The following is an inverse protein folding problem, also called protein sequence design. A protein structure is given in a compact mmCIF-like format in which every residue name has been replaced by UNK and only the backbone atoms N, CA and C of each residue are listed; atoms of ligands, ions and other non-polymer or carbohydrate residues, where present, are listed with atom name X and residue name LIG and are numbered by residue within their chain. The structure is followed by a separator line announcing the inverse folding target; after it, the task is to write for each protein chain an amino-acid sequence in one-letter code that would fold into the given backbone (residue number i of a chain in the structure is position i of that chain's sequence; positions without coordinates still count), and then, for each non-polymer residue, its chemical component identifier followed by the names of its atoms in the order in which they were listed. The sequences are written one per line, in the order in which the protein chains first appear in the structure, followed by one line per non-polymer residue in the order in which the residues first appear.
data_IF_065162700014
#
_entry.id   IF_065162700014
#
_cell.length_a   1.000
_cell.length_b   1.000
_cell.length_c   1.000
_cell.angle_alpha   90.00
_cell.angle_beta   90.00
_cell.angle_gamma   90.00
#
_symmetry.space_group_name_H-M   'P 1'
#
loop_
_entity.id
_entity.type
_entity.pdbx_description
1 polymer ?
#
# COMPACT_ATOMS: atom_id res chain seq x y z
N UNK A 1 -2.04 7.83 -31.74
CA UNK A 1 -1.90 8.39 -30.22
C UNK A 1 -2.15 6.91 -29.27
N UNK A 2 -2.83 6.01 -30.03
CA UNK A 2 -3.45 4.97 -29.44
C UNK A 2 -2.10 3.82 -29.84
N UNK A 3 -1.59 3.95 -30.92
CA UNK A 3 -0.93 3.21 -31.59
C UNK A 3 0.63 3.64 -31.23
N UNK A 4 1.39 4.72 -30.30
CA UNK A 4 2.24 4.87 -29.94
C UNK A 4 2.49 4.71 -28.18
N UNK A 5 1.48 4.40 -27.45
CA UNK A 5 1.54 3.42 -26.59
C UNK A 5 1.99 2.07 -26.63
N UNK A 6 3.16 1.50 -26.00
CA UNK A 6 3.39 0.15 -25.93
C UNK A 6 2.12 -0.83 -25.62
N UNK A 7 1.88 -2.56 -25.82
CA UNK A 7 1.48 -3.03 -25.78
C UNK A 7 1.41 -3.59 -24.49
N UNK A 8 2.46 -3.68 -23.94
CA UNK A 8 3.15 -4.02 -22.61
C UNK A 8 4.42 -4.01 -22.20
N UNK A 9 4.97 -3.31 -20.51
CA UNK A 9 6.03 -3.24 -20.42
C UNK A 9 6.62 -4.67 -19.13
N UNK A 10 7.54 -4.47 -19.27
CA UNK A 10 8.78 -5.27 -18.38
C UNK A 10 9.33 -6.68 -18.91
N UNK A 11 9.97 -7.23 -18.14
CA UNK A 11 10.56 -9.18 -18.51
C UNK A 11 11.06 -9.26 -17.47
N UNK A 12 11.35 -10.74 -17.37
CA UNK A 12 10.34 -11.92 -18.38
C UNK A 12 8.81 -12.06 -18.15
N UNK A 13 8.50 -11.31 -17.48
CA UNK A 13 6.65 -10.95 -17.41
C UNK A 13 5.86 -10.13 -17.65
N UNK A 14 5.37 -9.86 -19.33
CA UNK A 14 4.69 -8.56 -19.87
C UNK A 14 3.56 -8.05 -19.15
N UNK A 15 3.93 -6.69 -18.20
CA UNK A 15 2.45 -6.18 -17.79
C UNK A 15 1.60 -5.70 -18.77
N UNK A 16 0.77 -5.95 -19.22
CA UNK A 16 -0.40 -5.14 -20.28
C UNK A 16 -0.66 -3.58 -19.89
N UNK A 17 -0.61 -2.64 -20.89
CA UNK A 17 -1.07 -1.20 -20.70
C UNK A 17 -1.63 -0.86 -21.70
N UNK A 18 -2.43 -1.69 -22.27
CA UNK A 18 -3.87 -1.11 -22.71
C UNK A 18 -4.57 -2.08 -23.31
N UNK A 19 -5.73 -2.43 -23.16
CA UNK A 19 -6.50 -3.25 -23.77
C UNK A 19 -6.25 -3.14 -25.35
N UNK A 20 -5.99 -4.57 -26.09
CA UNK A 20 -6.61 -4.79 -27.19
C UNK A 20 -7.94 -4.18 -28.38
N UNK A 21 -9.10 -3.83 -27.26
CA UNK A 21 -10.39 -3.49 -27.86
C UNK A 21 -10.39 -2.30 -27.79
N UNK A 22 -9.37 -1.15 -26.57
CA UNK A 22 -9.38 -0.16 -26.70
C UNK A 22 -10.35 0.82 -25.56
N UNK A 23 -10.79 -0.72 -24.40
CA UNK A 23 -11.27 -0.11 -23.60
C UNK A 23 -10.86 0.72 -21.92
N UNK A 24 -9.81 0.26 -22.25
CA UNK A 24 -8.64 0.78 -21.15
C UNK A 24 -7.02 0.95 -21.56
N UNK A 25 -6.73 2.13 -21.18
CA UNK A 25 -4.75 2.33 -20.91
C UNK A 25 -4.17 2.97 -19.80
N UNK A 26 -3.35 1.90 -19.50
CA UNK A 26 -2.31 2.14 -18.42
C UNK A 26 -1.96 3.86 -18.36
N UNK A 27 -2.06 5.04 -17.34
CA UNK A 27 -1.77 6.15 -17.54
C UNK A 27 -0.27 6.25 -16.41
N UNK A 28 0.17 5.04 -15.64
CA UNK A 28 0.82 5.44 -14.58
C UNK A 28 1.05 3.16 -13.89
N UNK A 29 2.11 3.44 -13.88
CA UNK A 29 2.75 2.38 -12.71
C UNK A 29 3.06 2.65 -11.50
N UNK A 30 2.52 2.50 -10.40
CA UNK A 30 2.95 2.97 -8.81
C UNK A 30 3.03 1.41 -8.14
N UNK A 31 4.33 1.80 -7.42
CA UNK A 31 4.42 1.09 -6.53
C UNK A 31 3.65 0.90 -4.97
N UNK A 32 3.49 0.35 -4.50
CA UNK A 32 2.51 0.26 -3.36
C UNK A 32 3.86 0.31 -2.18
N UNK A 33 4.00 1.27 -1.09
CA UNK A 33 4.72 1.06 -0.20
C UNK A 33 4.03 1.47 0.88
N UNK A 34 5.57 1.35 2.35
CA UNK A 34 5.15 1.74 3.26
C UNK A 34 6.03 3.01 3.67
N UNK A 35 4.74 3.65 4.12
CA UNK A 35 5.86 5.27 5.03
C UNK A 35 5.68 4.81 6.56
N UNK A 36 6.56 5.67 7.48
CA UNK A 36 7.09 5.18 8.94
C UNK A 36 7.62 6.40 9.07
N UNK A 37 7.02 6.75 10.62
CA UNK A 37 7.76 7.72 11.27
C UNK A 37 8.87 7.03 12.27
N UNK A 38 10.33 7.49 12.01
CA UNK A 38 11.05 6.79 12.08
C UNK A 38 11.44 7.17 13.78
N UNK A 39 10.80 8.08 14.62
CA UNK A 39 11.34 8.19 16.17
C UNK A 39 10.34 7.33 16.25
N UNK A 40 9.01 7.41 16.44
CA UNK A 40 8.59 6.27 16.93
C UNK A 40 9.03 4.46 16.65
N UNK A 41 9.42 4.31 15.47
CA UNK A 41 10.13 3.34 15.34
C UNK A 41 10.74 2.84 16.20
N UNK A 42 11.99 3.42 16.09
CA UNK A 42 13.17 3.58 17.22
C UNK A 42 12.50 3.47 18.59
N UNK A 43 11.64 4.23 18.91
CA UNK A 43 10.81 4.30 20.25
C UNK A 43 10.34 2.73 20.91
N UNK A 44 9.69 2.45 19.92
CA UNK A 44 9.28 0.98 19.60
C UNK A 44 10.31 -0.01 19.60
N UNK A 45 10.98 0.00 19.11
CA UNK A 45 12.53 -1.44 19.39
C UNK A 45 11.98 -1.95 17.91
N UNK A 46 11.60 -1.33 16.30
CA UNK A 46 11.25 -1.85 15.62
C UNK A 46 11.87 -1.71 14.57
N UNK A 47 12.16 -2.39 13.26
CA UNK A 47 12.94 -2.10 11.82
C UNK A 47 11.78 -2.82 11.14
N UNK A 48 11.55 -1.98 9.93
CA UNK A 48 10.58 -2.53 8.82
C UNK A 48 12.20 -2.87 7.95
N UNK A 49 11.94 -4.02 7.57
CA UNK A 49 12.62 -4.51 6.24
C UNK A 49 11.74 -4.73 5.19
N UNK A 50 10.59 -5.52 5.46
CA UNK A 50 9.58 -6.27 4.90
C UNK A 50 7.82 -6.22 5.28
N UNK A 51 7.04 -6.32 4.37
CA UNK A 51 5.76 -6.01 4.95
C UNK A 51 5.37 -7.48 5.91
N UNK A 52 6.05 -8.92 6.09
CA UNK A 52 6.13 -9.06 7.36
C UNK A 52 6.25 -8.65 8.63
N UNK A 53 7.27 -7.45 9.01
CA UNK A 53 7.60 -6.41 9.73
C UNK A 53 6.37 -6.27 10.54
N UNK A 54 5.20 -5.48 9.51
CA UNK A 54 4.24 -5.12 10.05
C UNK A 54 3.44 -5.87 10.62
N UNK A 55 3.58 -7.38 10.99
CA UNK A 55 3.39 -8.42 11.92
C UNK A 55 3.46 -8.16 13.27
N UNK A 56 4.69 -7.24 13.35
CA UNK A 56 5.49 -7.51 14.47
C UNK A 56 4.65 -7.02 16.07
N UNK A 57 4.06 -7.65 17.13
CA UNK A 57 3.43 -7.25 17.88
C UNK A 57 3.95 -5.59 18.55
N UNK A 58 4.68 -5.19 18.85
CA UNK A 58 5.11 -3.76 18.94
C UNK A 58 4.82 -3.00 18.31
N UNK A 59 3.89 -3.39 17.18
CA UNK A 59 2.94 -2.02 16.33
C UNK A 59 1.84 -2.26 16.65
N UNK A 60 1.36 -3.01 17.71
CA UNK A 60 0.07 -3.09 18.27
C UNK A 60 -0.71 -1.57 18.20
N UNK A 61 -1.36 -1.50 17.08
CA UNK A 61 -2.30 -0.06 17.30
C UNK A 61 -1.07 1.17 16.92
N UNK A 62 -0.10 1.08 16.03
CA UNK A 62 0.51 1.80 15.55
C UNK A 62 0.48 1.74 14.03
N UNK A 63 -0.10 1.28 13.31
CA UNK A 63 -0.57 0.64 11.92
C UNK A 63 -1.87 1.55 11.34
N UNK A 64 -1.80 3.00 10.54
CA UNK A 64 -2.64 3.48 9.91
C UNK A 64 -2.71 3.34 8.23
N UNK A 65 -3.97 2.75 7.96
CA UNK A 65 -4.44 2.10 6.89
C UNK A 65 -5.87 2.73 6.66
N UNK A 66 -6.27 2.78 4.95
CA UNK A 66 -7.58 2.67 4.54
C UNK A 66 -8.29 1.73 4.30
N UNK A 67 -9.38 1.25 4.72
CA UNK A 67 -10.42 0.50 4.52
C UNK A 67 -10.54 -0.07 2.71
N UNK A 68 -10.61 -0.95 2.13
CA UNK A 68 -9.94 -1.67 1.14
C UNK A 68 -11.65 -1.16 0.44
N UNK A 69 -12.98 -1.39 0.75
CA UNK A 69 -14.02 -0.64 0.16
C UNK A 69 -13.92 0.86 0.27
N UNK A 70 -13.36 1.85 0.23
CA UNK A 70 -13.14 2.82 0.31
C UNK A 70 -12.12 3.96 -0.25
N UNK A 71 -10.72 2.68 -0.52
CA UNK A 71 -9.52 2.90 -1.18
C UNK A 71 -9.40 2.28 -2.26
N UNK A 72 -9.30 1.89 -3.29
CA UNK A 72 -8.44 1.58 -4.41
C UNK A 72 -7.37 0.81 -4.93
N UNK A 73 -6.40 1.75 -3.78
CA UNK A 73 -4.90 1.55 -3.34
C UNK A 73 -4.85 0.55 -2.41
N UNK A 74 -6.07 0.73 -1.59
CA UNK A 74 -6.10 -0.27 -0.27
C UNK A 74 -6.11 -1.73 -0.32
N UNK A 75 -7.44 -1.51 -1.55
CA UNK A 75 -8.28 -2.68 -2.16
C UNK A 75 -7.18 -3.36 -2.93
N UNK A 76 -6.38 -2.81 -3.72
CA UNK A 76 -5.53 -3.30 -4.45
C UNK A 76 -4.24 -4.38 -3.82
N UNK A 77 -3.62 -3.45 -2.60
CA UNK A 77 -3.08 -4.02 -2.07
C UNK A 77 -3.31 -5.20 -1.28
N UNK A 78 -4.57 -5.02 -0.60
CA UNK A 78 -5.35 -6.54 -0.23
C UNK A 78 -5.33 -7.60 -1.47
N UNK A 79 -5.41 -7.05 -2.28
CA UNK A 79 -5.55 -8.34 -3.79
C UNK A 79 -3.85 -9.00 -3.96
N UNK A 80 -2.57 -7.76 -3.94
CA UNK A 80 -1.97 -8.41 -3.98
C UNK A 80 -1.43 -9.34 -2.64
N UNK A 81 -1.42 -9.09 -1.62
CA UNK A 81 -1.38 -9.96 -0.50
C UNK A 81 -2.33 -11.39 -1.07
N UNK A 82 -2.97 -11.54 -1.10
CA UNK A 82 -3.87 -12.46 -1.90
C UNK A 82 -3.14 -13.17 -2.80
N UNK A 83 -3.20 -12.39 -3.75
CA UNK A 83 -2.08 -13.29 -4.91
C UNK A 83 -0.58 -13.57 -4.74
N UNK A 84 0.23 -12.58 -3.48
CA UNK A 84 1.29 -13.28 -3.38
C UNK A 84 1.51 -14.90 -2.47
N UNK A 85 0.44 -14.53 -1.22
CA UNK A 85 0.43 -15.58 -0.22
C UNK A 85 -0.74 -16.61 -0.26
N UNK A 86 -1.74 -16.64 -1.16
CA UNK A 86 -2.14 -17.42 -1.59
C UNK A 86 -3.93 -17.19 -0.79
N UNK A 87 -4.74 -17.69 -0.91
CA UNK A 87 -6.17 -17.13 -0.21
C UNK A 87 -6.20 -17.31 1.64
N UNK A 88 -5.74 -18.67 2.00
CA UNK A 88 -5.54 -18.49 3.76
C UNK A 88 -5.05 -18.15 3.63
N UNK A 89 -3.72 -18.26 3.37
CA UNK A 89 -2.35 -17.52 3.86
C UNK A 89 -2.80 -15.82 3.85
N UNK A 90 -3.02 -15.66 2.79
CA UNK A 90 -3.45 -14.21 3.07
C UNK A 90 -4.04 -13.80 3.52
N UNK A 91 -5.20 -13.96 4.25
CA UNK A 91 -6.58 -13.81 5.06
C UNK A 91 -5.70 -14.01 6.47
N UNK A 92 -4.92 -14.86 6.58
CA UNK A 92 -4.34 -15.22 7.89
C UNK A 92 -3.45 -13.87 7.99
N UNK A 93 -2.65 -13.25 6.88
CA UNK A 93 -1.82 -12.22 7.04
C UNK A 93 -2.47 -11.02 7.35
N UNK A 94 -3.72 -10.35 6.96
CA UNK A 94 -3.97 -9.62 6.48
C UNK A 94 -4.81 -9.30 8.15
N UNK A 95 -5.28 -11.01 8.70
CA UNK A 95 -5.93 -10.40 9.84
C UNK A 95 -4.90 -10.35 10.83
N UNK A 96 -3.51 -11.17 11.10
CA UNK A 96 -2.43 -10.07 12.20
C UNK A 96 -2.53 -8.99 12.09
N UNK A 97 -2.66 -7.99 10.13
CA UNK A 97 -1.66 -6.91 10.15
C UNK A 97 -3.11 -5.98 11.03
N UNK A 98 -4.74 -6.38 10.68
CA UNK A 98 -5.94 -6.03 11.39
C UNK A 98 -5.41 -5.72 12.93
N UNK A 99 -5.11 -6.64 13.44
CA UNK A 99 -4.81 -7.16 14.95
C UNK A 99 -3.51 -5.70 15.35
N UNK A 100 -2.87 -5.46 14.28
CA UNK A 100 -1.95 -4.16 14.58
C UNK A 100 -2.99 -2.14 13.80
N UNK A 101 -3.24 -2.92 13.54
CA UNK A 101 -4.46 -1.21 13.31
C UNK A 101 -4.45 -0.65 13.86
N UNK A 102 -4.43 0.70 14.11
CA UNK A 102 -4.94 1.19 15.21
C UNK A 102 -6.28 2.50 14.49
N UNK A 103 -6.12 2.53 12.81
CA UNK A 103 -6.85 2.87 12.52
C UNK A 103 -6.82 2.69 11.34
N UNK A 104 -8.35 3.24 10.73
CA UNK A 104 -9.02 3.03 9.60
C UNK A 104 -9.09 4.46 9.06
N UNK A 105 -8.57 5.00 8.38
CA UNK A 105 -8.58 6.48 7.99
C UNK A 105 -9.55 6.23 6.78
N UNK A 106 -10.83 7.64 6.68
CA UNK A 106 -11.38 7.55 5.72
C UNK A 106 -11.46 8.02 4.15
N UNK A 107 -10.15 8.30 3.88
CA UNK A 107 -9.29 8.06 2.58
C UNK A 107 -8.19 7.57 2.76
N UNK A 108 -7.39 7.21 2.23
CA UNK A 108 -6.00 6.78 1.68
C UNK A 108 -4.79 7.90 1.85
N UNK A 109 -5.09 8.80 1.14
CA UNK A 109 -4.74 9.99 1.27
C UNK A 109 -4.36 10.51 2.81
N UNK A 110 -5.30 10.59 3.65
CA UNK A 110 -4.72 10.69 4.75
C UNK A 110 -3.94 9.84 5.86
N UNK A 111 -3.45 8.70 5.27
CA UNK A 111 -2.31 8.31 6.10
C UNK A 111 -1.48 8.48 5.92
N UNK A 112 -0.84 9.32 5.06
CA UNK A 112 0.39 9.63 5.34
C UNK A 112 0.50 10.95 6.40
N UNK A 113 -0.60 11.69 6.74
CA UNK A 113 -0.27 13.07 7.22
C UNK A 113 -0.24 12.35 8.99
N UNK A 114 -1.32 11.11 9.02
CA UNK A 114 -1.04 11.00 10.47
C UNK A 114 0.15 10.10 11.02
N UNK A 115 0.71 9.29 10.07
CA UNK A 115 2.07 8.85 10.36
C UNK A 115 3.35 10.11 10.38
N UNK A 116 3.41 10.94 9.22
CA UNK A 116 3.73 12.80 9.49
C UNK A 116 3.88 13.20 10.98
N UNK A 117 2.81 13.35 11.07
CA UNK A 117 2.17 13.88 12.60
C UNK A 117 3.23 12.92 13.93
N UNK A 118 3.14 11.41 13.61
CA UNK A 118 3.86 11.14 14.15
C UNK A 118 2.67 10.48 15.59
N UNK A 119 1.27 10.21 14.96
CA UNK A 119 -0.17 9.52 16.06
C UNK A 119 0.45 8.08 15.49
N UNK A 120 1.07 7.52 14.48
CA UNK A 120 0.98 6.29 13.89
C UNK A 120 2.34 6.06 13.86
N UNK A 121 2.74 5.04 13.59
CA UNK A 121 4.12 4.66 13.50
C UNK A 121 4.47 4.17 12.01
N UNK A 122 3.26 3.53 11.67
CA UNK A 122 3.41 3.04 10.18
C UNK A 122 2.40 3.21 9.45
N UNK A 123 2.32 3.33 8.10
CA UNK A 123 1.08 3.31 7.32
C UNK A 123 1.54 3.11 5.59
N UNK A 124 0.00 2.50 5.20
CA UNK A 124 0.21 2.41 3.99
C UNK A 124 0.29 3.51 3.16
N UNK A 125 0.98 3.63 1.83
CA UNK A 125 0.67 4.97 0.43
C UNK A 125 1.45 4.68 -0.30
N UNK A 126 0.97 5.14 -1.62
CA UNK A 126 1.13 5.07 -2.87
C UNK A 126 2.36 6.60 -3.16
N UNK A 127 3.55 6.46 -3.58
CA UNK A 127 4.45 7.76 -3.76
C UNK A 127 3.86 9.16 -4.68
N UNK A 128 2.80 8.64 -5.44
CA UNK A 128 1.79 9.95 -5.97
C UNK A 128 1.14 10.81 -4.87
N UNK A 129 0.82 10.33 -3.93
CA UNK A 129 0.22 11.21 -2.31
C UNK A 129 0.89 12.13 -2.30
N UNK A 130 2.43 12.06 -2.04
CA UNK A 130 3.64 12.86 -1.65
C UNK A 130 3.43 14.17 -3.30
N UNK A 131 3.39 13.63 -4.27
CA UNK A 131 3.91 13.94 -6.01
C UNK A 131 2.77 15.65 -6.03
N UNK A 132 1.78 15.37 -4.85
CA UNK A 132 0.67 16.73 -4.97
C UNK A 132 0.69 17.20 -3.60
N UNK A 133 1.73 17.05 -3.19
CA UNK A 133 1.90 18.23 -1.88
C UNK A 133 1.60 20.04 -2.51
N UNK A 134 0.42 19.54 -1.39
CA UNK A 134 -0.63 21.00 -1.10
C UNK A 134 0.38 21.99 -0.97
N UNK A 135 0.89 23.04 -1.41
CA UNK A 135 1.77 24.23 -1.90
C UNK A 135 1.10 25.11 -0.96
#
# INVERSE_FOLDING_TARGET
MWDEIPESIGKPVPLPLKDPKGFWVGTMLEPYGIIYQPKLLKRLGVEIKDWDDLLNPKLKGQIAQCTPDRSSSSHATCEVVLQTYGWERGWEWLTKLAANTGIFTARSRDVPSVVAKGEFAVGFGVPSYMAFAEV
#
